data_IF_527521953411
#
_entry.id   IF_527521953411
#
_cell.length_a   1.000
_cell.length_b   1.000
_cell.length_c   1.000
_cell.angle_alpha   90.00
_cell.angle_beta   90.00
_cell.angle_gamma   90.00
#
_symmetry.space_group_name_H-M   'P 1'
#
loop_
_entity.id
_entity.type
_entity.pdbx_description
1 polymer ?
#
# COMPACT_ATOMS: atom_id res chain seq x y z
N UNK A 1 -16.89 -16.01 -12.27
CA UNK A 1 -16.49 -15.04 -11.38
C UNK A 1 -17.52 -14.88 -10.26
N UNK A 2 -16.50 -14.99 -8.73
CA UNK A 2 -17.99 -14.40 -8.12
C UNK A 2 -17.34 -13.15 -7.43
N UNK A 3 -18.05 -12.22 -7.27
CA UNK A 3 -17.83 -11.17 -6.52
C UNK A 3 -17.47 -11.07 -5.06
N UNK A 4 -17.00 -10.85 -4.55
CA UNK A 4 -16.64 -11.39 -2.71
C UNK A 4 -16.47 -9.89 -1.98
N UNK A 5 -15.90 -8.72 -2.76
CA UNK A 5 -16.00 -7.89 -1.70
C UNK A 5 -15.57 -6.51 -2.76
N UNK A 6 -16.18 -5.54 -2.31
CA UNK A 6 -16.25 -4.04 -3.32
C UNK A 6 -15.42 -3.25 -2.07
N UNK A 7 -13.97 -2.36 -2.25
CA UNK A 7 -13.25 -1.73 -1.61
C UNK A 7 -13.85 -0.43 -2.09
N UNK A 8 -13.29 0.81 -2.06
CA UNK A 8 -13.11 1.81 -2.49
C UNK A 8 -13.18 2.08 -3.76
N UNK A 9 -11.49 1.18 -3.69
CA UNK A 9 -10.64 1.68 -5.22
C UNK A 9 -10.36 0.50 -5.88
N UNK A 10 -10.92 -0.77 -5.53
CA UNK A 10 -11.11 -1.82 -6.12
C UNK A 10 -12.06 -2.92 -5.76
N UNK A 11 -12.21 -3.55 -6.53
CA UNK A 11 -13.33 -4.89 -6.32
C UNK A 11 -12.25 -6.30 -6.67
N UNK A 12 -12.99 -7.53 -5.81
CA UNK A 12 -12.51 -8.46 -5.99
C UNK A 12 -13.16 -9.68 -6.08
N UNK A 13 -12.95 -10.35 -6.87
CA UNK A 13 -13.64 -11.62 -7.74
C UNK A 13 -12.75 -12.60 -7.21
N UNK A 14 -13.53 -13.53 -6.81
CA UNK A 14 -13.24 -14.84 -6.79
C UNK A 14 -13.14 -16.14 -8.06
N UNK A 15 -11.93 -16.15 -8.35
CA UNK A 15 -12.01 -17.30 -9.47
C UNK A 15 -12.34 -18.82 -9.32
N UNK A 16 -12.98 -19.40 -10.43
CA UNK A 16 -13.01 -20.92 -10.18
C UNK A 16 -11.75 -22.25 -9.87
N UNK A 17 -10.87 -21.22 -10.19
CA UNK A 17 -9.07 -21.69 -9.23
C UNK A 17 -8.64 -21.34 -7.65
N UNK A 18 -9.47 -20.86 -7.10
CA UNK A 18 -9.29 -20.46 -5.96
C UNK A 18 -8.42 -19.19 -5.77
N UNK A 19 -7.67 -18.71 -6.86
CA UNK A 19 -7.28 -17.26 -6.94
C UNK A 19 -9.09 -16.24 -6.52
N UNK A 20 -7.77 -15.34 -6.55
CA UNK A 20 -8.39 -13.94 -6.48
C UNK A 20 -7.94 -13.29 -8.13
N UNK A 21 -9.15 -12.12 -8.16
CA UNK A 21 -8.71 -11.64 -8.65
C UNK A 21 -9.25 -9.75 -8.25
N UNK A 22 -8.31 -9.15 -8.48
CA UNK A 22 -8.54 -7.75 -8.55
C UNK A 22 -8.71 -6.77 -9.46
N UNK A 23 -9.81 -5.94 -9.84
CA UNK A 23 -10.03 -5.42 -10.31
C UNK A 23 -10.01 -4.01 -9.97
N UNK A 24 -9.13 -2.92 -10.59
CA UNK A 24 -8.84 -1.55 -10.08
C UNK A 24 -10.06 -0.30 -11.12
N UNK A 25 -10.63 0.31 -9.79
CA UNK A 25 -11.52 1.21 -10.47
C UNK A 25 -10.52 2.97 -10.75
N UNK A 26 -11.36 3.44 -11.44
CA UNK A 26 -11.23 4.71 -11.72
C UNK A 26 -11.95 5.41 -10.33
N UNK A 27 -12.66 4.92 -9.77
CA UNK A 27 -12.65 5.88 -8.44
C UNK A 27 -11.67 6.78 -7.63
N UNK A 28 -12.13 7.46 -7.14
CA UNK A 28 -11.42 8.56 -6.41
C UNK A 28 -12.06 8.92 -5.12
N UNK A 29 -11.02 8.78 -3.81
CA UNK A 29 -11.33 8.96 -2.80
C UNK A 29 -10.92 10.31 -1.97
N UNK A 30 -11.89 10.89 -1.18
CA UNK A 30 -11.99 11.80 -0.44
C UNK A 30 -12.89 12.02 1.01
N UNK A 31 -12.33 13.69 1.59
CA UNK A 31 -13.59 14.13 2.15
C UNK A 31 -13.65 15.00 2.40
N UNK A 32 -15.01 15.84 2.58
CA UNK A 32 -16.07 17.03 2.49
C UNK A 32 -15.89 17.52 1.09
N UNK A 33 -15.67 16.80 -0.05
CA UNK A 33 -15.92 16.76 -1.42
C UNK A 33 -14.73 17.18 -1.71
N UNK A 34 -13.24 17.11 -1.62
CA UNK A 34 -12.33 17.36 -1.70
C UNK A 34 -11.21 16.08 -2.10
N UNK A 35 -11.11 15.35 -3.51
CA UNK A 35 -9.83 14.29 -3.59
C UNK A 35 -8.66 14.53 -2.66
N UNK A 36 -9.13 13.26 -1.59
CA UNK A 36 -7.98 12.94 -0.66
C UNK A 36 -7.38 11.43 -1.31
N UNK A 37 -6.64 10.42 -1.65
CA UNK A 37 -6.17 9.35 -1.58
C UNK A 37 -6.28 8.57 -0.41
N UNK A 38 -5.86 8.88 0.47
CA UNK A 38 -6.11 8.34 1.89
C UNK A 38 -7.27 8.67 2.86
N UNK A 39 -8.60 9.73 1.77
CA UNK A 39 -9.93 10.01 2.65
C UNK A 39 -11.24 8.47 2.66
N UNK A 40 -11.76 8.44 3.75
CA UNK A 40 -12.61 7.58 3.52
C UNK A 40 -14.20 7.03 2.64
N UNK A 41 -14.18 8.13 1.71
CA UNK A 41 -15.74 8.33 1.30
C UNK A 41 -14.77 8.09 -1.04
N UNK A 42 -15.85 7.62 -1.60
CA UNK A 42 -15.33 7.63 -2.92
C UNK A 42 -16.26 9.22 -2.90
N UNK A 43 -15.56 10.11 -3.45
CA UNK A 43 -15.91 11.14 -3.88
C UNK A 43 -15.83 11.57 -5.37
N UNK A 44 -15.91 10.96 -6.45
CA UNK A 44 -15.94 10.97 -7.77
C UNK A 44 -15.04 10.19 -8.74
N UNK A 45 -14.81 10.07 -10.21
CA UNK A 45 -14.11 9.36 -10.60
C UNK A 45 -12.94 9.91 -11.60
N UNK A 46 -11.91 9.74 -11.75
CA UNK A 46 -11.18 9.98 -12.96
C UNK A 46 -10.39 9.00 -13.03
N UNK A 47 -11.08 9.12 -14.99
CA UNK A 47 -10.46 8.53 -16.15
C UNK A 47 -9.03 7.84 -15.93
N UNK A 48 -8.54 6.73 -16.30
CA UNK A 48 -7.37 5.87 -16.30
C UNK A 48 -6.77 5.64 -15.06
N UNK A 49 -7.58 6.16 -13.70
CA UNK A 49 -6.91 5.90 -12.79
C UNK A 49 -6.25 4.49 -11.67
N UNK A 50 -7.49 3.87 -12.42
CA UNK A 50 -7.27 2.13 -12.01
C UNK A 50 -5.95 1.80 -12.73
N UNK A 51 -5.91 2.03 -14.19
CA UNK A 51 -4.82 1.52 -14.83
C UNK A 51 -3.53 1.97 -14.56
N UNK A 52 -3.69 3.59 -14.62
CA UNK A 52 -2.20 4.07 -13.75
C UNK A 52 -1.80 2.89 -12.59
N UNK A 53 -2.63 3.13 -11.29
CA UNK A 53 -2.03 2.45 -9.97
C UNK A 53 -2.05 0.53 -10.42
N UNK A 54 -2.63 -0.06 -11.22
CA UNK A 54 -2.14 -1.15 -12.18
C UNK A 54 -0.98 -0.94 -12.45
N UNK A 55 -0.70 -0.17 -13.70
CA UNK A 55 1.15 -0.62 -14.10
C UNK A 55 1.73 -0.21 -13.22
N UNK A 56 1.85 0.63 -11.93
CA UNK A 56 3.08 0.92 -11.26
C UNK A 56 3.18 -0.77 -10.01
N UNK A 57 1.96 -1.13 -10.00
CA UNK A 57 1.62 -2.33 -9.31
C UNK A 57 2.52 -3.20 -9.35
N UNK A 58 2.51 -3.56 -11.08
CA UNK A 58 2.44 -4.56 -12.31
C UNK A 58 4.72 -4.57 -12.02
N UNK A 59 5.05 -3.31 -12.36
CA UNK A 59 6.59 -2.87 -11.98
C UNK A 59 7.11 -3.24 -10.87
N UNK A 60 6.34 -2.78 -9.42
CA UNK A 60 6.55 -2.54 -8.52
C UNK A 60 6.97 -4.78 -8.03
N UNK A 61 5.41 -5.22 -8.18
CA UNK A 61 5.71 -6.68 -7.93
C UNK A 61 7.10 -7.25 -8.80
N UNK A 62 7.08 -7.11 -9.96
CA UNK A 62 7.78 -7.85 -10.59
C UNK A 62 9.22 -7.30 -10.30
N UNK A 63 9.78 -5.97 -10.11
CA UNK A 63 10.84 -5.49 -9.12
C UNK A 63 11.27 -6.34 -8.15
N UNK A 64 9.99 -6.63 -7.06
CA UNK A 64 10.17 -7.05 -5.66
C UNK A 64 10.53 -8.74 -5.93
N UNK A 65 9.43 -9.18 -7.14
CA UNK A 65 10.16 -10.58 -7.56
C UNK A 65 11.75 -10.93 -8.10
N UNK A 66 12.61 -9.98 -8.59
CA UNK A 66 13.81 -10.12 -8.83
C UNK A 66 14.37 -10.18 -7.36
N UNK A 67 13.92 -9.51 -6.29
CA UNK A 67 14.42 -9.40 -5.42
C UNK A 67 14.03 -10.55 -4.12
N UNK A 68 13.46 -11.29 -4.58
CA UNK A 68 13.03 -12.87 -4.06
C UNK A 68 12.22 -12.05 -2.86
N UNK A 69 11.12 -10.89 -2.91
CA UNK A 69 10.35 -10.37 -1.79
C UNK A 69 8.81 -11.53 -2.23
N UNK A 70 8.59 -12.28 -1.47
CA UNK A 70 6.74 -13.31 -1.32
C UNK A 70 5.64 -12.11 -1.62
N UNK A 71 5.32 -12.69 -2.46
CA UNK A 71 3.97 -11.54 -2.63
C UNK A 71 2.54 -12.61 -3.19
N UNK A 72 1.60 -12.12 -3.27
CA UNK A 72 0.12 -12.53 -3.56
C UNK A 72 0.45 -12.74 -5.49
N UNK A 73 1.09 -11.66 -5.68
CA UNK A 73 0.91 -11.37 -7.32
C UNK A 73 1.26 -12.80 -8.54
N UNK A 74 0.69 -12.81 -8.93
CA UNK A 74 0.63 -13.69 -10.21
C UNK A 74 1.05 -13.24 -11.79
N UNK A 75 -0.21 -12.25 -12.13
CA UNK A 75 -0.10 -11.67 -13.29
C UNK A 75 -0.96 -10.83 -13.41
N UNK A 76 -0.84 -9.43 -14.39
CA UNK A 76 -2.02 -8.56 -14.69
C UNK A 76 -2.51 -8.70 -16.46
N UNK A 77 -3.35 -7.97 -16.46
CA UNK A 77 -4.07 -8.13 -17.79
C UNK A 77 -4.56 -6.11 -17.38
N UNK A 78 -3.60 -5.58 -18.48
CA UNK A 78 -3.50 -3.76 -18.23
C UNK A 78 -4.56 -3.62 -19.02
N UNK A 79 -5.12 -4.40 -20.26
CA UNK A 79 -6.49 -3.83 -20.91
C UNK A 79 -7.67 -3.81 -20.76
N UNK A 80 -7.61 -4.58 -19.15
CA UNK A 80 -9.38 -5.17 -18.20
C UNK A 80 -8.59 -4.87 -17.08
N UNK A 81 -7.96 -3.68 -16.44
CA UNK A 81 -7.22 -3.19 -15.33
C UNK A 81 -7.47 -4.50 -14.10
N UNK A 82 -7.20 -5.49 -14.77
CA UNK A 82 -7.34 -6.59 -13.80
C UNK A 82 -6.19 -7.21 -13.09
N UNK A 83 -6.10 -7.69 -12.40
CA UNK A 83 -4.38 -8.49 -11.61
C UNK A 83 -5.01 -9.82 -11.01
N UNK A 84 -4.13 -10.65 -11.31
CA UNK A 84 -4.41 -12.19 -11.12
C UNK A 84 -3.72 -12.31 -9.18
N UNK A 85 -3.77 -12.64 -8.17
CA UNK A 85 -3.26 -12.93 -7.15
C UNK A 85 -3.83 -14.20 -6.54
N UNK A 86 -2.64 -14.89 -5.65
CA UNK A 86 -2.98 -15.42 -4.70
C UNK A 86 -3.82 -15.19 -3.69
N UNK A 87 -5.22 -16.08 -3.22
CA UNK A 87 -5.78 -15.82 -1.95
C UNK A 87 -4.53 -15.59 -0.46
N UNK A 88 -4.81 -14.84 0.02
CA UNK A 88 -4.30 -15.14 1.28
C UNK A 88 -5.04 -14.95 2.50
N UNK A 89 -4.73 -15.39 4.02
CA UNK A 89 -5.87 -15.20 5.15
C UNK A 89 -5.27 -13.47 5.72
N UNK A 90 -6.10 -12.80 6.00
CA UNK A 90 -5.59 -11.71 6.55
C UNK A 90 -5.06 -11.85 8.39
N UNK A 91 -4.33 -11.13 8.50
CA UNK A 91 -4.16 -10.70 9.63
C UNK A 91 -5.70 -9.79 10.78
N UNK A 92 -6.74 -10.20 11.54
CA UNK A 92 -7.34 -10.07 11.92
C UNK A 92 -8.16 -9.42 10.78
N UNK A 93 -8.89 -8.03 10.37
CA UNK A 93 -9.61 -7.63 9.57
C UNK A 93 -8.43 -6.56 8.25
N UNK A 94 -7.31 -6.75 8.54
CA UNK A 94 -6.70 -6.32 7.73
C UNK A 94 -5.88 -5.57 9.07
N UNK A 95 -4.17 -5.36 8.58
CA UNK A 95 -3.49 -4.22 9.01
C UNK A 95 -2.54 -3.44 7.94
N UNK A 96 -2.40 -2.01 8.13
CA UNK A 96 -2.07 -1.47 7.52
C UNK A 96 0.02 -1.18 7.88
N UNK A 97 0.53 -1.39 7.32
CA UNK A 97 2.18 -1.37 7.43
C UNK A 97 2.56 0.01 7.14
N UNK A 98 3.37 1.06 7.60
CA UNK A 98 3.32 1.85 7.29
C UNK A 98 4.99 2.40 7.17
N UNK A 99 6.36 2.25 6.39
CA UNK A 99 7.32 2.95 6.29
C UNK A 99 7.68 3.96 6.48
N UNK A 100 8.05 4.77 6.63
CA UNK A 100 8.21 6.78 6.93
C UNK A 100 9.68 6.85 6.84
N UNK A 101 10.23 7.58 5.76
CA UNK A 101 11.28 8.29 5.28
C UNK A 101 11.52 9.34 6.14
N UNK A 102 9.79 10.01 5.73
CA UNK A 102 10.31 11.99 6.66
C UNK A 102 9.09 11.87 7.29
N UNK A 103 9.03 12.70 8.29
CA UNK A 103 7.87 13.15 9.03
C UNK A 103 6.53 13.95 8.14
N UNK A 104 5.54 12.81 8.33
CA UNK A 104 4.54 13.79 7.16
C UNK A 104 3.27 13.23 7.44
N UNK A 105 1.96 13.70 7.06
CA UNK A 105 0.37 13.35 7.05
C UNK A 105 0.52 12.97 7.94
N UNK A 106 0.14 11.59 8.58
CA UNK A 106 -0.67 11.49 10.35
C UNK A 106 0.42 11.64 11.04
N UNK A 107 1.45 11.50 10.65
CA UNK A 107 2.83 11.56 11.66
C UNK A 107 2.80 12.89 12.40
N UNK A 108 2.95 13.93 11.35
CA UNK A 108 3.20 15.42 11.83
C UNK A 108 1.50 15.47 12.74
N UNK A 109 0.33 15.16 12.28
CA UNK A 109 -0.55 15.63 12.73
C UNK A 109 -0.87 15.11 14.32
N UNK A 110 -0.29 13.67 14.58
CA UNK A 110 0.23 13.20 15.84
C UNK A 110 1.06 13.94 16.94
N UNK A 111 2.63 14.02 16.59
CA UNK A 111 3.69 14.58 17.25
C UNK A 111 4.20 15.99 16.58
N UNK A 112 3.52 17.05 15.88
CA UNK A 112 4.08 17.93 15.41
C UNK A 112 4.44 18.40 15.89
N UNK A 113 4.30 18.68 17.72
CA UNK A 113 4.79 19.61 18.67
C UNK A 113 6.55 19.42 18.98
N UNK A 114 6.46 17.55 18.59
CA UNK A 114 7.84 16.85 18.96
C UNK A 114 8.70 16.65 17.07
N UNK A 115 8.30 17.40 16.23
CA UNK A 115 8.65 17.33 15.14
C UNK A 115 8.13 18.04 14.32
N UNK A 116 9.21 18.55 13.12
CA UNK A 116 9.34 18.88 12.14
C UNK A 116 8.82 18.35 10.54
N UNK A 117 8.29 19.47 10.04
CA UNK A 117 7.46 18.56 8.84
C UNK A 117 8.85 18.35 7.99
N UNK A 118 8.34 16.85 7.12
CA UNK A 118 9.68 16.53 6.65
C UNK A 118 11.68 16.71 6.91
N UNK A 119 11.22 16.06 8.64
CA UNK A 119 12.21 15.72 9.03
C UNK A 119 12.89 14.47 8.97
N UNK A 120 14.03 14.12 8.55
CA UNK A 120 14.53 12.70 8.47
C UNK A 120 13.81 11.62 9.11
N UNK A 121 13.63 10.62 8.93
CA UNK A 121 13.40 9.36 9.66
C UNK A 121 14.39 8.48 9.33
N UNK A 122 14.25 7.06 10.48
CA UNK A 122 15.29 6.03 9.91
C UNK A 122 14.15 4.75 9.24
N UNK A 123 13.57 4.49 8.15
CA UNK A 123 12.80 4.04 8.12
C UNK A 123 11.87 3.64 8.85
N UNK A 124 11.10 4.45 9.42
CA UNK A 124 10.01 4.08 10.59
C UNK A 124 8.89 3.34 10.37
N UNK A 125 8.85 2.22 11.29
CA UNK A 125 7.73 1.76 10.66
C UNK A 125 6.41 1.82 11.83
N UNK A 126 5.89 1.39 11.22
CA UNK A 126 4.27 1.72 11.95
C UNK A 126 3.16 1.28 11.34
N UNK A 127 1.76 0.55 12.48
CA UNK A 127 1.08 -0.14 12.27
C UNK A 127 -0.34 0.20 12.41
N UNK A 128 -1.79 0.47 11.49
CA UNK A 128 -2.40 0.83 11.50
C UNK A 128 -3.45 -0.04 11.39
N UNK A 129 -4.33 -0.07 12.34
CA UNK A 129 -5.78 -1.60 12.12
C UNK A 129 -6.94 -0.66 11.11
N UNK A 130 -6.97 -1.70 10.11
CA UNK A 130 -7.98 -1.19 8.92
C UNK A 130 -9.63 -1.57 9.58
N UNK A 131 -9.90 -0.10 10.30
CA UNK A 131 -11.15 -0.16 11.00
C UNK A 131 -11.28 1.48 10.62
N UNK A 132 -12.31 0.92 9.76
CA UNK A 132 -12.48 2.80 8.96
C UNK A 132 -13.75 3.35 9.88
N UNK A 133 -14.33 2.51 10.87
CA UNK A 133 -15.26 3.12 12.34
C UNK A 133 -14.74 4.20 12.90
N UNK A 134 -13.14 3.33 12.71
CA UNK A 134 -12.59 4.20 14.03
C UNK A 134 -11.53 5.06 13.17
N UNK A 135 -11.07 5.15 12.21
CA UNK A 135 -10.29 6.03 11.30
C UNK A 135 -8.83 5.22 11.61
N UNK A 136 -9.00 4.41 11.39
CA UNK A 136 -7.89 3.50 11.29
C UNK A 136 -6.51 3.63 12.05
N UNK A 137 -6.75 3.16 13.29
CA UNK A 137 -6.41 4.05 14.55
C UNK A 137 -4.65 3.08 14.57
N UNK A 138 -3.83 4.11 14.89
CA UNK A 138 -2.53 3.60 15.03
C UNK A 138 -2.83 2.57 16.28
N UNK A 139 -1.71 1.19 16.49
CA UNK A 139 -1.60 0.40 17.10
C UNK A 139 -0.15 0.26 17.15
N UNK A 140 0.17 -0.14 18.72
CA UNK A 140 1.25 -0.40 19.31
C UNK A 140 1.65 -1.60 19.35
N UNK A 141 2.72 -2.19 19.27
CA UNK A 141 3.40 -3.61 19.40
C UNK A 141 2.79 -4.63 20.05
N UNK A 142 3.02 -4.51 21.68
CA UNK A 142 1.99 -5.09 22.37
C UNK A 142 0.34 -5.33 22.24
N UNK A 143 -0.09 -4.14 21.81
CA UNK A 143 -1.67 -4.19 21.51
C UNK A 143 -1.56 -5.13 21.10
N UNK A 144 -0.96 -5.29 19.73
CA UNK A 144 -0.74 -5.87 18.58
C UNK A 144 -1.08 -7.45 19.16
N UNK A 145 0.14 -7.76 19.81
CA UNK A 145 0.48 -9.40 20.19
C UNK A 145 -1.03 -9.53 21.34
N UNK A 146 -1.38 -8.81 22.56
CA UNK A 146 -1.82 -9.02 23.35
C UNK A 146 -3.71 -9.33 22.77
N UNK A 147 -3.54 -8.64 21.91
CA UNK A 147 -5.16 -9.36 21.12
C UNK A 147 -5.05 -10.04 20.13
N UNK A 148 -3.87 -10.74 19.89
CA UNK A 148 -3.93 -11.98 19.28
C UNK A 148 -4.09 -11.71 17.64
N UNK A 149 -3.78 -10.35 17.48
CA UNK A 149 -3.55 -10.08 15.54
C UNK A 149 -2.34 -10.71 15.25
N UNK A 150 -1.42 -10.55 15.55
CA UNK A 150 -0.14 -11.28 15.47
C UNK A 150 0.66 -11.33 16.42
N UNK A 151 1.71 -12.59 16.05
CA UNK A 151 2.70 -12.98 17.48
C UNK A 151 4.25 -12.59 17.12
N UNK A 152 4.71 -11.83 18.39
CA UNK A 152 5.92 -11.67 18.40
C UNK A 152 6.95 -11.57 17.15
N UNK A 153 7.30 -12.76 17.05
CA UNK A 153 7.80 -13.47 15.73
C UNK A 153 7.57 -13.12 14.35
N UNK A 154 6.37 -12.68 13.86
CA UNK A 154 5.63 -12.40 13.05
C UNK A 154 5.82 -11.01 12.89
N UNK A 155 5.47 -10.42 13.73
CA UNK A 155 5.53 -8.93 14.01
C UNK A 155 7.29 -7.96 13.67
N UNK A 156 8.44 -8.96 14.31
CA UNK A 156 9.56 -8.47 14.11
C UNK A 156 9.85 -8.95 12.61
N UNK A 157 9.51 -9.91 11.72
CA UNK A 157 9.24 -10.26 10.35
C UNK A 157 8.91 -8.73 9.47
N UNK A 158 7.66 -8.62 9.59
CA UNK A 158 6.69 -8.03 8.93
C UNK A 158 7.51 -6.55 9.12
N UNK A 159 8.26 -6.47 9.95
CA UNK A 159 8.91 -5.01 10.33
C UNK A 159 9.99 -5.15 9.81
N UNK A 160 10.94 -5.69 9.57
CA UNK A 160 12.05 -5.97 8.88
C UNK A 160 11.78 -6.45 7.16
N UNK A 161 10.63 -6.89 6.88
CA UNK A 161 9.95 -6.87 5.42
C UNK A 161 9.66 -5.66 4.84
N UNK A 162 8.68 -5.29 5.44
CA UNK A 162 8.41 -3.76 5.51
C UNK A 162 9.49 -2.95 5.02
N UNK A 163 10.66 -3.06 5.97
CA UNK A 163 11.84 -1.94 5.70
C UNK A 163 13.00 -2.06 4.12
N UNK A 164 12.57 -3.81 4.25
CA UNK A 164 13.41 -4.22 2.97
C UNK A 164 12.51 -3.83 1.55
N UNK A 165 11.23 -4.07 1.66
CA UNK A 165 10.62 -3.87 0.11
C UNK A 165 10.50 -2.24 0.33
N UNK A 166 10.37 -1.68 1.31
CA UNK A 166 10.41 0.33 1.36
C UNK A 166 11.68 0.34 0.45
N UNK A 167 13.11 -0.24 1.24
CA UNK A 167 14.28 0.21 0.27
C UNK A 167 14.56 0.10 -0.96
N UNK A 168 13.79 -1.30 -1.86
CA UNK A 168 14.29 -1.43 -2.96
C UNK A 168 13.17 -0.26 -3.76
N UNK A 169 11.64 0.05 -3.60
CA UNK A 169 10.80 0.49 -4.04
C UNK A 169 11.75 2.09 -3.86
N UNK A 170 12.26 2.85 -2.69
CA UNK A 170 12.90 3.84 -2.58
C UNK A 170 14.34 3.91 -3.68
N UNK A 171 14.95 3.01 -3.76
CA UNK A 171 16.33 3.00 -4.68
C UNK A 171 15.89 2.83 -6.26
N UNK A 172 14.73 2.42 -6.22
CA UNK A 172 14.32 2.61 -7.64
C UNK A 172 13.64 3.79 -7.65
N UNK A 173 12.66 4.65 -7.28
CA UNK A 173 12.23 5.46 -7.33
C UNK A 173 13.29 6.68 -7.70
N UNK A 174 14.28 6.50 -6.72
CA UNK A 174 15.76 7.36 -6.69
C UNK A 174 16.14 7.93 -8.16
N UNK A 175 16.35 6.49 -8.63
CA UNK A 175 16.82 6.49 -10.43
C UNK A 175 16.23 7.35 -11.07
N UNK A 176 15.22 7.91 -11.25
CA UNK A 176 14.12 9.06 -11.31
C UNK A 176 14.30 10.19 -10.92
N UNK A 177 14.81 10.43 -9.86
CA UNK A 177 15.29 11.62 -9.06
C UNK A 177 14.16 11.87 -8.16
N UNK A 178 13.30 10.66 -7.33
CA UNK A 178 11.84 10.67 -6.62
C UNK A 178 12.54 10.12 -5.37
N UNK A 179 12.18 11.32 -4.26
CA UNK A 179 11.52 10.73 -3.03
C UNK A 179 10.52 10.28 -2.48
N UNK A 180 10.91 9.11 -1.82
CA UNK A 180 10.05 8.51 -1.23
C UNK A 180 9.74 8.99 0.76
N UNK A 181 8.64 9.50 0.58
CA UNK A 181 8.36 10.38 1.99
C UNK A 181 8.07 8.83 3.06
N UNK A 182 6.75 8.61 2.41
CA UNK A 182 6.19 7.04 3.08
C UNK A 182 5.48 5.95 1.98
N UNK A 183 5.35 5.47 2.60
CA UNK A 183 4.61 3.79 1.65
C UNK A 183 3.93 3.39 2.95
N UNK A 184 2.86 2.64 2.58
CA UNK A 184 1.74 1.75 3.16
C UNK A 184 2.10 0.24 2.35
N UNK A 185 1.83 -0.97 3.55
CA UNK A 185 1.40 -2.35 2.61
C UNK A 185 0.35 -2.39 3.53
N UNK A 186 -0.29 -4.00 2.56
CA UNK A 186 -1.10 -4.75 3.50
C UNK A 186 0.11 -6.25 3.68
N UNK A 187 -0.43 -6.98 4.21
CA UNK A 187 0.05 -8.23 4.27
C UNK A 187 -0.75 -9.47 4.77
N UNK A 188 -0.74 -10.86 4.18
CA UNK A 188 -1.17 -11.66 4.36
C UNK A 188 -0.58 -12.91 4.79
N UNK A 189 -0.93 -14.52 5.01
CA UNK A 189 -0.89 -15.74 4.64
C UNK A 189 -1.10 -16.31 4.03
N UNK A 190 -0.53 -16.95 3.24
CA UNK A 190 -0.68 -17.95 2.24
C UNK A 190 0.15 -19.32 2.86
N UNK A 191 -0.33 -20.09 3.13
CA UNK A 191 0.34 -21.91 3.34
C UNK A 191 1.18 -21.53 4.79
N UNK A 192 0.90 -20.54 5.39
CA UNK A 192 1.26 -20.01 6.62
C UNK A 192 2.76 -19.14 6.27
N UNK A 193 2.90 -18.78 5.14
CA UNK A 193 3.89 -17.61 4.87
C UNK A 193 3.78 -16.50 4.79
N UNK A 194 3.89 -15.22 4.82
CA UNK A 194 3.91 -14.03 5.41
C UNK A 194 4.28 -13.67 3.73
N UNK A 195 3.19 -12.74 3.08
CA UNK A 195 3.07 -12.10 2.13
C UNK A 195 3.10 -10.72 1.85
N UNK A 196 3.47 -10.20 1.22
CA UNK A 196 3.10 -8.64 0.93
C UNK A 196 1.68 -9.07 -0.07
N UNK A 197 0.79 -8.47 -0.06
CA UNK A 197 -0.58 -8.61 -0.46
C UNK A 197 -0.87 -7.21 -1.34
N UNK A 198 -2.29 -6.78 -1.08
CA UNK A 198 -2.78 -5.71 -2.25
C UNK A 198 -2.26 -5.42 -3.35
N UNK A 199 -1.99 -3.77 -3.23
CA UNK A 199 -1.10 -3.39 -4.82
C UNK A 199 0.03 -2.37 -3.88
N UNK A 200 0.48 -2.13 -5.07
CA UNK A 200 1.69 -1.02 -4.63
C UNK A 200 1.77 0.35 -5.93
N UNK A 201 1.35 1.48 -5.46
CA UNK A 201 0.60 2.39 -6.00
C UNK A 201 1.05 3.69 -6.05
N UNK A 202 0.98 5.00 -6.77
CA UNK A 202 0.66 6.41 -6.07
C UNK A 202 -0.34 6.21 -5.01
N UNK A 203 -1.56 5.63 -4.58
CA UNK A 203 -2.29 5.48 -3.97
C UNK A 203 -2.08 5.53 -2.80
N UNK A 204 -1.18 4.49 -2.41
CA UNK A 204 -0.63 3.87 -1.34
C UNK A 204 1.09 4.52 -0.75
N UNK A 205 1.36 5.59 -1.42
CA UNK A 205 3.33 6.24 -0.86
C UNK A 205 2.93 7.85 -1.13
N UNK A 206 3.88 8.28 -1.04
CA UNK A 206 3.59 9.61 -0.96
C UNK A 206 5.36 9.76 -1.54
N UNK A 207 5.61 10.58 -2.42
CA UNK A 207 7.04 10.86 -3.04
C UNK A 207 6.77 12.43 -4.05
N UNK A 208 8.16 12.65 -3.91
CA UNK A 208 8.10 14.04 -3.92
C UNK A 208 9.14 14.15 -4.87
N UNK A 209 9.22 15.45 -6.00
CA UNK A 209 10.42 15.77 -6.84
C UNK A 209 10.63 17.57 -6.44
N UNK A 210 11.90 17.46 -6.40
CA UNK A 210 12.33 19.16 -5.96
C UNK A 210 11.31 19.54 -4.91
N UNK A 211 11.04 19.01 -3.71
CA UNK A 211 10.30 19.68 -2.96
C UNK A 211 8.47 19.73 -2.92
N UNK A 212 8.28 19.34 -4.01
CA UNK A 212 6.90 19.38 -4.29
C UNK A 212 6.67 18.01 -4.45
N UNK A 213 5.63 17.60 -3.81
CA UNK A 213 4.89 16.16 -3.63
C UNK A 213 3.97 15.60 -5.56
N UNK A 214 4.37 14.68 -5.75
CA UNK A 214 4.07 14.22 -6.92
C UNK A 214 2.73 13.77 -6.96
N UNK A 215 1.64 14.27 -7.95
CA UNK A 215 0.36 13.21 -7.80
C UNK A 215 0.36 12.26 -8.60
N UNK A 216 -0.46 11.01 -7.76
CA UNK A 216 -0.46 9.65 -8.16
C UNK A 216 -0.11 9.22 -9.66
N UNK A 217 -1.43 9.67 -10.26
CA UNK A 217 -1.31 9.43 -11.84
C UNK A 217 0.06 9.90 -12.07
N UNK A 218 0.31 11.06 -11.93
CA UNK A 218 1.72 11.26 -12.92
C UNK A 218 2.98 10.66 -12.00
N UNK A 219 2.82 10.11 -11.18
CA UNK A 219 3.85 9.49 -10.04
C UNK A 219 3.94 8.04 -11.35
N UNK A 220 2.77 7.91 -12.16
CA UNK A 220 2.62 6.27 -12.77
C UNK A 220 2.89 6.48 -14.02
N UNK A 221 3.68 7.33 -14.52
CA UNK A 221 3.94 8.20 -15.69
C UNK A 221 5.64 8.29 -15.69
N UNK A 222 6.05 8.42 -14.35
CA UNK A 222 7.29 8.52 -14.18
C UNK A 222 7.98 6.94 -13.85
N UNK A 223 7.21 6.16 -13.71
CA UNK A 223 7.66 4.85 -12.92
C UNK A 223 7.24 4.25 -13.92
N UNK A 224 7.98 2.86 -14.29
CA UNK A 224 7.67 1.56 -15.29
C UNK A 224 7.18 1.97 -16.85
N UNK A 225 8.70 2.91 -17.37
CA UNK A 225 8.30 3.47 -18.69
C UNK A 225 9.24 2.53 -19.09
N UNK A 226 10.06 1.64 -18.92
CA UNK A 226 11.08 0.94 -19.51
C UNK A 226 10.87 -1.08 -19.89
#
# INVERSE_FOLDING_TARGET
>A
MKKVYEGKTKAVYELESGKYLLHFKDDVTGEDGNMDPGGNFVVGKLEGKGQASLRMSCHFFELLKQHDIPTHYIEADLDKNMMAVRKAEMFGQGLEVICRYRAYGSFMRRYGKYAQESQPLDALVEITLKDDERGDPLINDEALVQLGLMNPDELEYIKNLTRRIAGIIRDDLMRHGLELVDIKFEFGRIEGEIVLIDDISGDNMRVFKDGVQIEPRELAKMVGNE
#
